data_IF_457237912734
#
_entry.id   IF_457237912734
#
_cell.length_a   1.000
_cell.length_b   1.000
_cell.length_c   1.000
_cell.angle_alpha   90.00
_cell.angle_beta   90.00
_cell.angle_gamma   90.00
#
_symmetry.space_group_name_H-M   'P 1'
#
loop_
_entity.id
_entity.type
_entity.pdbx_description
1 polymer ?
#
# COMPACT_ATOMS: atom_id res chain seq x y z
N UNK A 1 8.35 10.50 -32.15
CA UNK A 1 8.42 9.45 -31.49
C UNK A 1 7.47 9.14 -30.88
N UNK A 2 6.49 8.34 -31.22
CA UNK A 2 5.48 7.89 -30.04
C UNK A 2 5.95 7.23 -29.19
N UNK A 3 6.05 7.27 -27.35
CA UNK A 3 6.11 6.11 -27.09
C UNK A 3 4.76 6.27 -26.14
N UNK A 4 5.00 4.68 -26.87
CA UNK A 4 3.67 3.51 -26.35
C UNK A 4 4.16 3.28 -25.15
N UNK A 5 3.72 3.95 -24.36
CA UNK A 5 3.48 3.71 -22.83
C UNK A 5 2.76 2.19 -22.35
N UNK A 6 2.96 1.16 -22.25
CA UNK A 6 2.51 -0.07 -22.14
C UNK A 6 2.09 0.51 -20.97
N UNK A 7 0.60 0.37 -20.92
CA UNK A 7 -0.12 0.82 -19.40
C UNK A 7 -0.32 -0.90 -19.00
N UNK A 8 0.97 -1.45 -18.51
CA UNK A 8 0.60 -2.41 -17.39
C UNK A 8 -0.29 -2.58 -16.86
N UNK A 9 -1.81 -2.39 -17.08
CA UNK A 9 -2.74 -2.08 -16.09
C UNK A 9 -2.68 -2.40 -14.70
N UNK A 10 -2.83 -1.34 -14.04
CA UNK A 10 -2.57 -1.48 -12.55
C UNK A 10 -3.90 -2.53 -12.42
N UNK A 11 -4.11 -3.60 -11.95
CA UNK A 11 -5.13 -4.53 -11.32
C UNK A 11 -6.09 -3.92 -10.73
N UNK A 12 -7.08 -3.89 -11.55
CA UNK A 12 -8.52 -2.82 -10.97
C UNK A 12 -9.00 -3.09 -9.64
N UNK A 13 -9.44 -2.04 -8.89
CA UNK A 13 -9.86 -2.67 -8.14
C UNK A 13 -11.14 -3.80 -7.95
N UNK A 14 -11.91 -3.92 -9.06
CA UNK A 14 -13.17 -4.36 -9.34
C UNK A 14 -12.92 -6.00 -9.40
N UNK A 15 -10.88 -6.44 -10.14
CA UNK A 15 -10.85 -7.32 -10.12
C UNK A 15 -9.74 -7.96 -8.77
N UNK A 16 -9.47 -7.10 -7.94
CA UNK A 16 -9.28 -7.48 -6.60
C UNK A 16 -10.66 -8.15 -6.16
N UNK A 17 -11.51 -7.53 -5.85
CA UNK A 17 -12.52 -7.50 -5.21
C UNK A 17 -12.92 -9.27 -5.41
N UNK A 18 -13.13 -8.70 -6.67
CA UNK A 18 -13.42 -10.82 -7.15
C UNK A 18 -12.28 -11.62 -7.16
N UNK A 19 -11.38 -11.28 -6.90
CA UNK A 19 -10.36 -12.21 -6.22
C UNK A 19 -10.31 -12.92 -4.76
N UNK A 20 -10.63 -11.53 -3.93
CA UNK A 20 -11.09 -11.68 -2.69
C UNK A 20 -11.86 -12.63 -2.00
N UNK A 21 -13.12 -12.09 -3.04
CA UNK A 21 -14.46 -13.69 -2.59
C UNK A 21 -13.98 -14.98 -3.81
N UNK A 22 -13.25 -15.07 -4.35
CA UNK A 22 -13.10 -16.27 -4.97
C UNK A 22 -12.36 -17.17 -3.76
N UNK A 23 -11.14 -16.51 -3.47
CA UNK A 23 -10.31 -16.56 -2.32
C UNK A 23 -10.81 -17.06 -0.63
N UNK A 24 -12.48 -16.28 -0.54
CA UNK A 24 -12.96 -16.58 0.29
C UNK A 24 -14.08 -17.82 0.21
N UNK A 25 -14.38 -18.46 -0.93
CA UNK A 25 -15.28 -19.04 -1.73
C UNK A 25 -14.05 -20.53 -1.33
N UNK A 26 -12.74 -20.21 -1.39
CA UNK A 26 -11.97 -21.77 -1.54
C UNK A 26 -11.52 -21.62 0.15
N UNK A 27 -11.31 -21.10 0.87
CA UNK A 27 -11.38 -21.07 2.46
C UNK A 27 -12.03 -21.53 3.02
N UNK A 28 -13.46 -20.90 2.74
CA UNK A 28 -14.27 -22.07 3.15
C UNK A 28 -14.81 -23.49 2.86
N UNK A 29 -14.47 -23.59 1.85
CA UNK A 29 -14.04 -25.29 1.59
C UNK A 29 -12.86 -26.12 2.04
N UNK A 30 -11.99 -25.21 2.14
CA UNK A 30 -10.71 -25.57 2.82
C UNK A 30 -11.01 -26.26 4.42
N UNK A 31 -11.61 -25.09 4.93
CA UNK A 31 -12.17 -25.17 6.43
C UNK A 31 -13.32 -26.01 7.06
N UNK A 32 -14.05 -27.08 5.57
CA UNK A 32 -15.08 -27.56 5.57
C UNK A 32 -14.43 -29.07 5.66
N UNK A 33 -13.52 -29.21 4.51
CA UNK A 33 -12.75 -30.25 4.51
C UNK A 33 -11.75 -30.61 6.12
N UNK A 34 -11.37 -29.87 6.47
CA UNK A 34 -10.44 -29.80 7.53
C UNK A 34 -11.36 -30.18 8.94
N UNK A 35 -12.75 -29.71 8.71
CA UNK A 35 -13.49 -30.40 9.65
C UNK A 35 -14.41 -31.47 9.54
N UNK A 36 -13.76 -32.39 8.31
CA UNK A 36 -14.33 -33.81 8.15
C UNK A 36 -13.56 -34.48 8.70
N UNK A 37 -11.82 -33.70 8.16
CA UNK A 37 -10.75 -35.31 8.21
C UNK A 37 -11.01 -34.79 9.88
N UNK A 38 -10.90 -33.98 11.06
CA UNK A 38 -10.62 -33.94 12.09
C UNK A 38 -12.10 -34.41 12.76
N UNK A 39 -13.05 -35.05 12.25
CA UNK A 39 -14.24 -35.97 12.71
C UNK A 39 -14.06 -37.46 12.34
N UNK A 40 -13.63 -37.67 11.11
CA UNK A 40 -13.43 -38.92 11.04
C UNK A 40 -11.84 -39.86 11.62
N UNK A 41 -12.22 -40.92 12.04
CA UNK A 41 -11.61 -41.61 12.93
C UNK A 41 -10.74 -42.47 11.69
N UNK A 42 -9.26 -41.84 11.70
CA UNK A 42 -8.54 -42.85 10.98
C UNK A 42 -8.70 -44.57 11.21
N UNK A 43 -8.13 -44.81 9.89
CA UNK A 43 -7.60 -46.55 10.29
C UNK A 43 -6.75 -46.45 11.11
N UNK A 44 -6.40 -48.02 11.77
CA UNK A 44 -4.96 -48.18 12.36
C UNK A 44 -4.14 -48.20 11.28
N UNK A 45 -3.13 -47.75 11.82
CA UNK A 45 -1.93 -47.63 10.98
C UNK A 45 -1.81 -46.04 10.02
N UNK A 46 -2.82 -45.41 10.28
CA UNK A 46 -3.37 -44.14 8.95
C UNK A 46 -3.60 -43.05 10.00
N UNK A 47 -2.52 -43.23 11.32
CA UNK A 47 -3.02 -41.82 12.06
C UNK A 47 -2.03 -40.51 11.70
N UNK A 48 -0.40 -40.93 11.18
CA UNK A 48 0.02 -40.47 10.24
C UNK A 48 -0.30 -39.33 9.25
N UNK A 49 -0.63 -40.25 8.27
CA UNK A 49 -1.56 -39.81 6.99
C UNK A 49 -2.55 -38.85 7.35
N UNK A 50 -3.10 -38.98 8.34
CA UNK A 50 -4.70 -38.38 8.98
C UNK A 50 -3.87 -36.57 9.07
N UNK A 51 -2.82 -36.49 10.44
CA UNK A 51 -2.09 -35.87 10.85
C UNK A 51 -1.48 -34.98 9.88
N UNK A 52 -1.04 -35.64 9.05
CA UNK A 52 -0.26 -35.20 7.51
C UNK A 52 -1.50 -34.12 6.31
N UNK A 53 -2.55 -35.18 6.62
CA UNK A 53 -3.42 -34.41 5.39
C UNK A 53 -4.22 -33.15 6.43
N UNK A 54 -4.35 -32.78 7.81
CA UNK A 54 -4.81 -32.32 8.74
C UNK A 54 -3.54 -31.05 8.53
N UNK A 55 -2.24 -30.72 8.50
CA UNK A 55 -1.26 -30.23 9.03
C UNK A 55 -1.44 -29.26 7.45
N UNK A 56 -1.63 -30.07 6.37
CA UNK A 56 -1.28 -29.54 5.00
C UNK A 56 -2.55 -29.00 4.74
N UNK A 57 -3.86 -29.12 5.38
CA UNK A 57 -4.80 -27.92 4.88
C UNK A 57 -4.45 -26.87 5.85
N UNK A 58 -4.41 -26.88 7.00
CA UNK A 58 -3.90 -25.88 7.96
C UNK A 58 -2.81 -24.69 7.01
N UNK A 59 -1.93 -25.26 6.60
CA UNK A 59 -1.11 -24.54 5.65
C UNK A 59 -1.52 -24.10 4.40
N UNK A 60 -2.23 -24.90 3.88
CA UNK A 60 -3.09 -24.20 2.66
C UNK A 60 -4.17 -22.66 3.09
N UNK A 61 -4.88 -23.08 4.28
CA UNK A 61 -6.30 -22.09 4.73
C UNK A 61 -5.09 -20.79 4.96
N UNK A 62 -3.85 -20.83 5.95
CA UNK A 62 -3.28 -20.06 6.44
C UNK A 62 -2.42 -18.95 5.30
N UNK A 63 -1.85 -19.99 3.98
CA UNK A 63 -1.59 -19.09 2.37
C UNK A 63 -2.84 -18.54 1.98
N UNK A 64 -4.10 -19.13 2.18
CA UNK A 64 -4.61 -18.06 1.44
C UNK A 64 -5.54 -16.90 2.21
N UNK A 65 -5.19 -17.01 3.71
CA UNK A 65 -5.57 -15.99 4.88
C UNK A 65 -4.65 -14.57 4.51
N UNK A 66 -2.99 -15.21 4.32
CA UNK A 66 -2.27 -14.11 3.91
C UNK A 66 -2.66 -13.18 2.73
N UNK A 67 -3.15 -13.72 1.68
CA UNK A 67 -2.99 -13.48 0.33
C UNK A 67 -4.23 -12.91 0.47
N UNK A 68 -5.50 -13.38 0.88
CA UNK A 68 -6.94 -12.28 1.00
C UNK A 68 -6.22 -10.85 1.89
N UNK A 69 -5.30 -11.09 2.80
CA UNK A 69 -4.66 -9.75 3.57
C UNK A 69 -4.08 -9.15 3.08
N UNK A 70 -3.55 -9.49 2.11
CA UNK A 70 -2.60 -8.46 1.44
C UNK A 70 -3.09 -8.08 -0.18
N UNK A 71 -4.34 -8.67 -0.60
CA UNK A 71 -5.29 -7.79 -1.31
C UNK A 71 -6.31 -6.87 -1.14
N UNK A 72 -6.29 -7.50 -0.06
CA UNK A 72 -6.97 -6.31 1.12
C UNK A 72 -6.08 -4.84 1.25
N UNK A 73 -5.57 -5.34 1.86
CA UNK A 73 -4.26 -3.77 2.12
C UNK A 73 -4.04 -3.04 0.46
N UNK A 74 -3.59 -3.46 -0.41
CA UNK A 74 -3.85 -3.30 -1.87
C UNK A 74 -4.60 -2.60 -2.10
N UNK A 75 -6.10 -2.94 -2.00
CA UNK A 75 -7.65 -2.40 -2.44
C UNK A 75 -7.60 -1.09 -1.06
N UNK A 76 -7.05 -1.56 -0.08
CA UNK A 76 -7.26 -0.58 1.28
C UNK A 76 -6.45 0.96 0.89
N UNK A 77 -5.52 0.61 0.57
CA UNK A 77 -4.54 1.77 -0.27
C UNK A 77 -4.99 3.04 -0.67
N UNK A 78 -5.38 4.01 0.09
CA UNK A 78 -6.08 5.24 -0.55
C UNK A 78 -4.68 5.78 -1.49
N UNK A 79 -5.31 6.00 -2.79
CA UNK A 79 -4.30 6.60 -3.87
C UNK A 79 -4.17 8.30 -2.98
N UNK A 80 -2.51 8.03 -2.52
CA UNK A 80 -1.93 8.95 -2.09
C UNK A 80 -1.22 9.52 -3.95
N UNK A 81 -1.33 9.47 -4.50
CA UNK A 81 -1.04 9.91 -6.37
C UNK A 81 -1.67 11.27 -6.19
N UNK A 82 -1.34 11.88 -6.61
CA UNK A 82 -1.75 13.43 -7.09
C UNK A 82 -2.35 14.39 -5.92
N UNK A 83 -1.37 14.57 -4.71
CA UNK A 83 -1.56 15.85 -3.75
C UNK A 83 0.18 16.46 -3.47
N UNK A 84 1.31 15.93 -3.54
CA UNK A 84 2.74 16.50 -3.47
C UNK A 84 3.08 16.91 -4.81
N UNK A 85 2.42 17.36 -5.98
CA UNK A 85 3.01 17.70 -6.93
C UNK A 85 2.47 19.45 -7.00
N UNK A 86 1.23 20.19 -6.49
CA UNK A 86 0.81 21.27 -6.17
C UNK A 86 1.45 21.86 -5.56
N UNK A 87 2.60 21.89 -5.01
CA UNK A 87 3.30 23.24 -4.25
C UNK A 87 5.05 23.52 -4.73
N UNK A 88 5.33 23.52 -5.72
CA UNK A 88 6.47 23.88 -6.91
C UNK A 88 6.00 24.86 -7.87
N UNK A 89 4.63 25.39 -7.78
CA UNK A 89 4.01 26.43 -8.61
C UNK A 89 3.75 28.04 -8.34
N UNK A 90 3.81 28.72 -6.78
CA UNK A 90 3.48 29.49 -6.30
C UNK A 90 4.55 30.37 -5.92
N UNK A 91 6.04 30.61 -6.85
CA UNK A 91 6.77 31.72 -6.17
C UNK A 91 7.58 32.39 -7.22
N UNK A 92 6.81 32.34 -8.39
CA UNK A 92 6.84 32.63 -9.71
C UNK A 92 5.93 33.54 -9.68
N UNK A 93 6.17 35.06 -9.19
CA UNK A 93 6.20 36.38 -10.47
C UNK A 93 5.41 37.19 -9.57
N UNK A 94 6.00 38.01 -8.76
CA UNK A 94 6.07 39.47 -8.62
C UNK A 94 7.37 40.39 -8.30
N UNK A 95 8.02 41.01 -9.42
CA UNK A 95 8.93 41.98 -9.10
C UNK A 95 8.88 42.97 -8.29
N UNK A 96 10.10 43.57 -8.17
CA UNK A 96 11.05 43.98 -8.75
C UNK A 96 12.97 44.12 -8.85
N UNK A 97 13.71 44.12 -9.14
CA UNK A 97 14.76 44.60 -9.85
C UNK A 97 15.03 45.98 -8.62
N UNK A 98 16.62 46.06 -8.06
CA UNK A 98 17.02 46.92 -7.70
C UNK A 98 18.31 46.85 -8.40
N UNK A 99 18.29 47.92 -8.93
CA UNK A 99 19.37 48.87 -9.95
C UNK A 99 19.77 49.93 -9.28
N UNK A 100 21.30 49.30 -8.54
CA UNK A 100 21.83 51.15 -8.06
C UNK A 100 21.11 52.52 -8.24
N UNK A 101 21.17 53.01 -7.20
CA UNK A 101 21.86 54.66 -7.08
C UNK A 101 21.88 55.19 -5.40
N UNK A 102 22.51 54.43 -4.86
CA UNK A 102 23.38 56.03 -3.76
C UNK A 102 22.98 57.52 -4.54
N UNK A 103 22.48 58.50 -4.10
CA UNK A 103 23.06 59.12 -2.83
C UNK A 103 22.14 59.96 -1.85
N UNK A 104 22.42 60.67 -0.83
CA UNK A 104 22.14 61.50 0.29
C UNK A 104 21.23 61.26 1.00
N UNK A 105 21.15 61.94 2.39
CA UNK A 105 21.83 62.57 3.54
C UNK A 105 21.14 62.40 5.00
N UNK A 106 21.84 62.33 5.90
CA UNK A 106 21.92 63.04 7.03
C UNK A 106 20.76 61.92 8.17
N UNK A 107 21.50 61.88 9.48
CA UNK A 107 20.83 62.60 10.63
C UNK A 107 21.02 61.27 11.99
N UNK A 108 22.02 61.18 12.29
CA UNK A 108 21.96 60.63 14.40
C UNK A 108 21.56 59.08 13.67
N UNK A 109 22.68 58.42 14.73
CA UNK A 109 23.82 58.51 15.62
C UNK A 109 23.25 58.12 17.20
N UNK A 110 23.61 56.73 17.16
CA UNK A 110 24.32 55.84 18.04
C UNK A 110 24.39 54.87 18.37
N UNK A 111 25.40 54.29 18.22
CA UNK A 111 25.68 52.73 18.81
C UNK A 111 26.03 52.65 20.32
N UNK A 112 25.51 51.64 20.79
CA UNK A 112 26.52 51.19 21.73
C UNK A 112 25.90 49.38 22.07
N UNK A 113 26.44 48.43 22.18
CA UNK A 113 26.74 47.18 22.43
C UNK A 113 27.88 46.82 23.41
N UNK A 114 27.33 46.75 24.24
CA UNK A 114 28.44 46.01 25.76
C UNK A 114 27.18 44.97 26.79
N UNK A 115 27.62 43.77 26.41
CA UNK A 115 28.04 42.89 27.72
C UNK A 115 28.50 41.71 27.15
#
# INVERSE_FOLDING_TARGET
MKINSAHAAAPSPANTASQIAALQKQLANLQKQLMTVLKEIPAPGEEELADMRVKGLQLQITSIEMEISRLSQMAAVPELSDTQQASIEDKLNDQPTQRQKHPTASAGGNVDLYV
#
